data_IF_404861160164
#
_entry.id   IF_404861160164
#
_cell.length_a   1.000
_cell.length_b   1.000
_cell.length_c   1.000
_cell.angle_alpha   90.00
_cell.angle_beta   90.00
_cell.angle_gamma   90.00
#
_symmetry.space_group_name_H-M   'P 1'
#
loop_
_entity.id
_entity.type
_entity.pdbx_description
1 polymer ?
#
# COMPACT_ATOMS: atom_id res chain seq x y z
N UNK A 1 -69.79 36.46 -26.23
CA UNK A 1 -69.77 37.83 -25.47
C UNK A 1 -68.41 37.44 -24.34
N UNK A 2 -67.47 37.88 -24.32
CA UNK A 2 -65.79 37.92 -24.24
C UNK A 2 -64.95 36.75 -24.92
N UNK A 3 -64.24 37.44 -25.56
CA UNK A 3 -62.77 37.29 -25.90
C UNK A 3 -62.04 37.07 -24.58
N UNK A 4 -60.76 36.05 -24.96
CA UNK A 4 -59.45 35.93 -24.46
C UNK A 4 -58.51 34.46 -24.71
N UNK A 5 -58.19 35.03 -26.06
CA UNK A 5 -56.33 35.60 -25.57
C UNK A 5 -55.58 34.43 -25.24
N UNK A 6 -54.72 33.56 -26.37
CA UNK A 6 -53.60 33.71 -26.58
C UNK A 6 -52.61 32.97 -25.02
N UNK A 7 -52.07 32.25 -25.51
CA UNK A 7 -50.37 31.46 -25.23
C UNK A 7 -49.68 30.68 -26.54
N UNK A 8 -48.85 31.17 -27.17
CA UNK A 8 -48.00 30.17 -27.86
C UNK A 8 -46.81 29.91 -27.16
N UNK A 9 -46.61 29.13 -25.98
CA UNK A 9 -44.85 29.05 -25.41
C UNK A 9 -44.74 27.42 -26.27
N UNK A 10 -43.67 28.06 -27.04
CA UNK A 10 -42.57 26.69 -27.58
C UNK A 10 -41.18 26.68 -26.96
N UNK A 11 -41.45 25.74 -25.99
CA UNK A 11 -40.72 25.83 -24.89
C UNK A 11 -38.93 25.06 -25.39
N UNK A 12 -38.19 25.67 -26.05
CA UNK A 12 -36.81 25.12 -26.16
C UNK A 12 -36.35 25.03 -24.94
N UNK A 13 -36.34 23.18 -24.73
CA UNK A 13 -35.69 23.17 -23.69
C UNK A 13 -34.13 22.99 -24.13
N UNK A 14 -33.03 23.59 -23.41
CA UNK A 14 -31.58 23.81 -24.08
C UNK A 14 -30.87 22.63 -22.70
N UNK A 15 -31.26 21.52 -23.46
CA UNK A 15 -30.10 20.41 -22.68
C UNK A 15 -28.35 20.79 -22.63
N UNK A 16 -28.18 21.49 -21.20
CA UNK A 16 -26.23 21.41 -21.12
C UNK A 16 -26.00 20.43 -21.38
N UNK A 17 -24.89 19.76 -21.68
CA UNK A 17 -24.33 18.70 -21.78
C UNK A 17 -23.01 19.15 -20.73
N UNK A 18 -23.19 18.68 -19.51
CA UNK A 18 -22.22 18.94 -18.67
C UNK A 18 -20.80 17.90 -18.56
N UNK A 19 -20.46 18.50 -19.34
CA UNK A 19 -19.14 17.42 -19.48
C UNK A 19 -18.01 17.58 -18.52
N UNK A 20 -18.12 16.37 -17.74
CA UNK A 20 -17.59 16.27 -16.65
C UNK A 20 -15.74 15.71 -17.06
N UNK A 21 -15.04 17.03 -16.70
CA UNK A 21 -13.63 16.19 -16.84
C UNK A 21 -13.06 15.05 -16.42
N UNK A 22 -13.02 13.79 -17.71
CA UNK A 22 -12.17 12.76 -17.13
C UNK A 22 -10.66 13.01 -16.36
N UNK A 23 -10.88 12.65 -14.89
CA UNK A 23 -9.80 12.91 -13.80
C UNK A 23 -8.55 12.07 -14.35
N UNK A 24 -7.78 12.45 -15.42
CA UNK A 24 -6.98 11.24 -15.89
C UNK A 24 -5.92 11.22 -14.51
N UNK A 25 -5.53 10.29 -14.65
CA UNK A 25 -4.52 9.35 -13.57
C UNK A 25 -3.81 9.93 -14.45
N UNK A 26 -2.72 10.37 -13.04
CA UNK A 26 -0.83 10.45 -13.95
C UNK A 26 -0.43 9.43 -13.98
N UNK A 27 -0.70 8.84 -14.90
CA UNK A 27 0.69 8.06 -15.04
C UNK A 27 2.50 8.79 -15.30
N UNK A 28 2.66 8.62 -13.74
CA UNK A 28 4.15 8.82 -14.08
C UNK A 28 4.95 8.27 -15.11
N UNK A 29 5.35 8.70 -15.76
CA UNK A 29 6.10 8.78 -17.46
C UNK A 29 7.55 8.08 -17.28
N UNK A 30 7.72 8.14 -16.16
CA UNK A 30 9.50 7.80 -15.76
C UNK A 30 9.43 6.56 -14.73
N UNK A 31 8.55 6.07 -14.49
CA UNK A 31 8.62 4.57 -13.57
C UNK A 31 9.05 3.32 -14.11
N UNK A 32 10.59 2.90 -13.91
CA UNK A 32 9.87 1.60 -14.55
C UNK A 32 10.02 0.16 -13.26
N UNK A 33 9.03 -0.23 -13.85
CA UNK A 33 8.85 -1.52 -13.12
C UNK A 33 9.20 -2.63 -13.69
N UNK A 34 9.84 -3.45 -12.79
CA UNK A 34 10.60 -4.58 -12.68
C UNK A 34 9.88 -5.47 -12.07
N UNK A 35 9.10 -6.44 -12.79
CA UNK A 35 8.33 -7.99 -11.34
C UNK A 35 9.52 -9.46 -11.32
N UNK A 36 9.55 -9.47 -9.73
CA UNK A 36 9.88 -10.34 -9.20
C UNK A 36 8.84 -11.02 -8.87
N UNK A 37 8.29 -12.29 -9.10
CA UNK A 37 7.61 -12.93 -8.20
C UNK A 37 6.51 -12.24 -8.03
N UNK A 38 6.07 -11.69 -6.48
CA UNK A 38 5.40 -10.90 -6.03
C UNK A 38 6.06 -9.52 -5.79
N UNK A 39 6.96 -8.94 -5.88
CA UNK A 39 8.03 -8.07 -5.58
C UNK A 39 7.81 -7.40 -6.87
N UNK A 40 7.71 -6.09 -6.58
CA UNK A 40 8.09 -5.30 -7.49
C UNK A 40 9.53 -4.40 -7.36
N UNK A 41 10.27 -4.25 -8.33
CA UNK A 41 11.18 -2.64 -8.12
C UNK A 41 10.59 -1.31 -8.98
N UNK A 42 10.44 -0.40 -8.63
CA UNK A 42 9.74 0.69 -9.17
C UNK A 42 10.78 1.80 -8.41
N UNK A 43 11.67 2.02 -9.75
CA UNK A 43 12.63 3.09 -9.52
C UNK A 43 12.11 4.77 -10.78
N UNK A 44 12.77 5.39 -10.08
CA UNK A 44 11.68 6.86 -9.96
C UNK A 44 13.35 8.07 -10.21
N UNK A 45 13.17 8.57 -10.72
CA UNK A 45 14.23 10.12 -11.42
C UNK A 45 13.86 11.09 -10.01
N UNK A 46 14.43 11.46 -9.20
CA UNK A 46 14.80 12.32 -8.65
C UNK A 46 15.38 13.52 -8.04
N UNK A 47 16.26 14.15 -8.37
CA UNK A 47 16.91 15.69 -8.10
C UNK A 47 18.32 15.14 -8.99
N UNK A 48 18.02 14.42 -10.40
CA UNK A 48 19.17 13.59 -11.17
C UNK A 48 19.96 12.75 -10.20
N UNK A 49 19.16 11.94 -9.42
CA UNK A 49 19.40 10.49 -8.85
C UNK A 49 18.21 9.68 -9.52
N UNK A 50 18.65 8.21 -9.95
CA UNK A 50 17.59 7.45 -9.76
C UNK A 50 17.61 6.56 -8.64
N UNK A 51 16.16 6.68 -7.94
CA UNK A 51 16.05 6.07 -6.55
C UNK A 51 14.94 5.20 -7.09
N UNK A 52 15.36 3.78 -6.31
CA UNK A 52 14.59 2.55 -6.50
C UNK A 52 13.98 2.13 -5.41
N UNK A 53 13.17 1.26 -5.50
CA UNK A 53 12.35 0.30 -4.59
C UNK A 53 12.41 -0.47 -4.67
N UNK A 54 12.25 -2.02 -3.81
CA UNK A 54 11.21 -2.92 -3.82
C UNK A 54 10.11 -2.86 -3.13
N UNK A 55 8.60 -3.31 -3.65
CA UNK A 55 7.57 -2.89 -3.31
C UNK A 55 6.66 -4.04 -3.55
N UNK A 56 6.04 -4.09 -2.40
CA UNK A 56 5.25 -5.07 -2.00
C UNK A 56 3.28 -4.83 -1.98
N UNK A 57 2.06 -4.82 -2.68
CA UNK A 57 0.93 -4.62 -1.56
C UNK A 57 0.43 -6.03 -1.53
N UNK A 58 0.06 -6.44 -0.63
CA UNK A 58 -0.77 -7.41 -0.42
C UNK A 58 -2.11 -7.17 0.19
N UNK A 59 -3.24 -7.57 -0.78
CA UNK A 59 -4.76 -7.98 -0.86
C UNK A 59 -4.81 -8.64 -0.24
N UNK A 60 -6.02 -8.78 0.57
CA UNK A 60 -7.21 -9.38 1.38
C UNK A 60 -8.44 -8.98 0.94
N UNK A 61 -9.39 -10.14 1.11
CA UNK A 61 -10.45 -10.07 1.68
C UNK A 61 -11.48 -9.23 2.78
N UNK A 62 -12.61 -8.50 2.70
CA UNK A 62 -12.66 -7.74 3.18
C UNK A 62 -13.94 -8.85 4.26
N UNK A 63 -14.41 -9.10 5.61
CA UNK A 63 -15.22 -10.15 5.89
C UNK A 63 -16.65 -9.56 5.79
N UNK A 64 -17.43 -10.15 5.04
CA UNK A 64 -18.53 -9.91 4.79
C UNK A 64 -19.13 -9.07 3.31
N UNK A 65 -17.70 -9.07 2.71
CA UNK A 65 -17.90 -8.70 1.23
C UNK A 65 -16.58 -9.27 0.46
N UNK A 66 -17.00 -10.71 0.15
CA UNK A 66 -15.60 -11.53 -0.60
C UNK A 66 -15.42 -11.07 -1.67
N UNK A 67 -16.15 -10.47 -2.43
CA UNK A 67 -16.02 -9.72 -4.22
C UNK A 67 -15.19 -8.34 -3.40
N UNK A 68 -14.91 -8.08 -2.79
CA UNK A 68 -14.24 -6.57 -2.58
C UNK A 68 -12.60 -6.81 -1.84
N UNK A 69 -11.24 -6.74 -3.35
CA UNK A 69 -10.16 -6.74 -2.49
C UNK A 69 -9.63 -5.45 -2.07
N UNK A 70 -9.41 -5.37 -0.89
CA UNK A 70 -8.70 -4.53 -0.49
C UNK A 70 -7.29 -4.93 0.00
N UNK A 71 -6.18 -3.28 -0.02
CA UNK A 71 -5.12 -3.28 0.31
C UNK A 71 -5.57 -3.69 1.58
N UNK A 72 -4.37 -4.57 2.19
CA UNK A 72 -4.20 -4.82 3.93
C UNK A 72 -2.57 -4.01 4.07
N UNK A 73 -1.79 -4.37 3.36
CA UNK A 73 -0.22 -4.15 3.85
C UNK A 73 0.12 -3.56 2.43
N UNK A 74 0.60 -2.68 2.46
CA UNK A 74 2.33 -2.41 1.21
C UNK A 74 3.73 -1.77 2.10
N UNK A 75 4.30 -2.39 1.30
CA UNK A 75 5.52 -2.60 1.94
C UNK A 75 6.77 -2.07 0.76
N UNK A 76 7.50 -1.27 1.29
CA UNK A 76 8.64 -0.72 0.35
C UNK A 76 10.22 -0.78 1.13
N UNK A 77 10.94 -1.65 0.44
CA UNK A 77 12.17 -1.40 1.01
C UNK A 77 13.18 -0.70 -0.03
N UNK A 78 13.93 0.03 0.57
CA UNK A 78 15.20 0.54 -0.09
C UNK A 78 16.34 0.14 0.28
N UNK A 79 17.53 0.13 -0.63
CA UNK A 79 18.69 -0.84 -0.18
C UNK A 79 19.34 0.28 -0.16
N UNK A 80 20.72 -0.13 0.81
CA UNK A 80 21.63 0.69 1.15
C UNK A 80 22.37 0.05 1.39
N UNK A 81 23.17 -0.43 0.36
CA UNK A 81 24.77 -1.18 0.51
C UNK A 81 24.00 -2.88 0.70
N UNK A 82 24.32 -3.52 1.55
CA UNK A 82 24.07 -4.57 2.44
C UNK A 82 22.95 -4.46 2.79
N UNK A 83 22.54 -3.29 3.79
CA UNK A 83 21.27 -2.95 4.43
C UNK A 83 20.07 -2.51 3.72
N UNK A 84 18.97 -2.49 4.51
CA UNK A 84 18.13 -1.81 3.89
C UNK A 84 17.02 -1.13 4.76
N UNK A 85 16.25 -0.16 4.07
CA UNK A 85 15.63 1.00 5.72
C UNK A 85 14.08 0.96 4.17
N UNK A 86 13.26 1.28 5.02
CA UNK A 86 11.62 1.41 3.92
C UNK A 86 10.38 1.57 5.25
N UNK A 87 9.47 1.63 4.32
CA UNK A 87 8.52 1.25 5.67
C UNK A 87 7.45 0.24 4.89
N UNK A 88 6.36 0.30 5.95
CA UNK A 88 5.20 -0.39 5.94
C UNK A 88 3.86 -0.06 6.09
N UNK A 89 3.20 -0.02 5.22
CA UNK A 89 1.98 0.82 5.87
C UNK A 89 0.87 -0.43 6.44
N UNK A 90 0.20 -0.58 7.74
CA UNK A 90 -1.01 -1.56 7.91
C UNK A 90 -2.45 -0.63 7.58
N UNK A 91 -3.17 -1.56 7.65
CA UNK A 91 -4.92 -0.88 7.64
C UNK A 91 -5.50 0.08 8.85
N UNK A 92 -6.29 0.28 8.93
CA UNK A 92 -6.95 1.17 10.42
C UNK A 92 -7.76 0.12 10.50
N UNK A 93 -8.20 -0.37 11.61
CA UNK A 93 -8.88 -0.75 13.21
C UNK A 93 -7.73 -1.34 13.86
N UNK A 94 -6.59 -1.50 13.98
CA UNK A 94 -5.53 -1.82 14.91
C UNK A 94 -5.10 -1.15 16.00
N UNK A 95 -4.85 -1.46 17.24
CA UNK A 95 -4.67 -1.02 18.13
C UNK A 95 -2.78 -0.13 17.97
N UNK A 96 -2.61 0.88 17.95
CA UNK A 96 -1.41 1.74 17.29
C UNK A 96 -0.69 1.79 18.28
N UNK A 97 -1.01 2.30 19.68
CA UNK A 97 -0.28 2.64 21.05
C UNK A 97 0.16 1.28 21.39
N UNK A 98 -0.03 0.04 21.12
CA UNK A 98 0.94 -0.94 21.02
C UNK A 98 2.06 -1.52 19.96
N UNK A 99 1.99 -0.46 18.63
CA UNK A 99 2.94 -1.17 17.48
C UNK A 99 2.53 -2.39 16.90
N UNK A 100 3.54 -2.85 16.07
CA UNK A 100 3.48 -4.20 15.48
C UNK A 100 5.06 -5.00 15.71
N UNK A 101 4.69 -6.31 15.60
CA UNK A 101 6.58 -7.32 15.33
C UNK A 101 6.34 -8.13 14.53
N UNK A 102 7.38 -8.19 14.17
CA UNK A 102 7.85 -8.59 12.65
C UNK A 102 8.69 -9.68 12.83
N UNK A 103 8.45 -10.84 12.64
CA UNK A 103 8.72 -12.36 12.57
C UNK A 103 8.78 -13.15 10.89
N UNK A 104 9.82 -13.94 11.00
CA UNK A 104 10.35 -14.83 9.68
C UNK A 104 9.62 -16.10 9.58
N UNK A 105 8.72 -16.40 8.51
CA UNK A 105 7.81 -18.08 8.95
C UNK A 105 7.52 -18.22 9.55
N UNK A 106 7.51 -17.58 11.08
CA UNK A 106 6.79 -17.88 12.30
C UNK A 106 6.16 -16.64 13.27
N UNK A 107 5.45 -17.02 13.29
CA UNK A 107 4.63 -16.02 14.26
C UNK A 107 5.68 -14.75 15.16
N UNK A 108 5.46 -13.81 15.29
CA UNK A 108 6.69 -13.09 15.62
C UNK A 108 6.54 -12.96 17.39
N UNK A 109 6.30 -14.37 18.19
CA UNK A 109 6.00 -14.61 19.88
C UNK A 109 7.16 -13.75 19.86
N UNK A 110 7.00 -12.43 21.11
CA UNK A 110 7.82 -11.91 22.26
C UNK A 110 9.09 -11.27 21.46
N UNK A 111 8.93 -11.28 19.88
CA UNK A 111 9.67 -9.84 18.85
C UNK A 111 9.31 -8.41 19.62
N UNK A 112 10.72 -7.35 19.40
CA UNK A 112 10.38 -6.49 19.76
C UNK A 112 8.98 -5.90 19.05
N UNK A 113 8.48 -4.87 19.80
CA UNK A 113 7.27 -3.93 18.80
C UNK A 113 7.88 -2.84 18.23
N UNK A 114 7.95 -2.58 17.40
CA UNK A 114 7.88 -1.21 16.50
C UNK A 114 6.78 -0.37 16.93
N UNK A 115 6.99 0.76 17.09
CA UNK A 115 5.92 1.83 16.82
C UNK A 115 5.34 2.44 15.63
N UNK A 116 4.43 3.02 15.44
CA UNK A 116 4.06 3.56 14.77
C UNK A 116 4.80 4.88 14.52
N UNK A 117 5.18 4.96 13.34
CA UNK A 117 5.58 6.72 13.57
C UNK A 117 4.66 7.66 12.66
N UNK A 118 3.55 7.27 11.90
CA UNK A 118 2.07 8.39 12.08
C UNK A 118 0.92 7.44 10.92
N UNK A 119 0.29 8.34 10.92
CA UNK A 119 -0.85 7.27 9.95
C UNK A 119 -1.53 8.58 8.85
N UNK A 120 -1.49 8.16 7.94
CA UNK A 120 -2.10 9.22 6.53
C UNK A 120 -3.17 8.37 5.97
N UNK A 121 -4.11 8.93 4.96
CA UNK A 121 -4.93 8.10 4.56
C UNK A 121 -4.81 6.56 3.67
N UNK A 122 -3.87 6.59 3.80
CA UNK A 122 -3.48 5.15 3.14
C UNK A 122 -3.11 4.19 4.24
N UNK A 123 -3.49 4.76 5.59
CA UNK A 123 -3.31 3.53 6.79
C UNK A 123 -1.89 4.24 7.42
N UNK A 124 -1.78 2.89 8.46
CA UNK A 124 -0.56 3.56 9.39
C UNK A 124 1.09 3.09 9.14
N UNK A 125 1.74 3.80 9.42
CA UNK A 125 3.08 3.72 8.60
C UNK A 125 4.23 3.26 9.90
N UNK A 126 4.60 1.94 9.78
CA UNK A 126 6.10 1.63 10.70
C UNK A 126 7.11 1.82 9.87
N UNK A 127 8.17 2.39 10.29
CA UNK A 127 9.27 2.22 9.57
C UNK A 127 10.45 0.61 9.60
N UNK A 128 10.95 0.55 9.05
CA UNK A 128 11.60 -0.64 8.55
C UNK A 128 13.31 -0.15 8.75
N UNK A 129 13.64 -1.10 9.14
CA UNK A 129 15.23 -0.78 9.38
C UNK A 129 15.74 -2.34 9.72
N UNK A 130 17.02 -2.48 8.18
CA UNK A 130 16.56 -4.12 8.52
C UNK A 130 18.72 -3.52 8.04
N UNK A 131 19.32 -4.52 9.16
CA UNK A 131 21.18 -5.02 8.96
C UNK A 131 21.06 -5.64 7.95
N UNK A 132 22.41 -5.97 7.88
CA UNK A 132 22.93 -7.09 6.44
C UNK A 132 22.18 -8.47 7.22
N UNK A 133 22.71 -9.03 7.86
CA UNK A 133 22.48 -10.00 8.44
C UNK A 133 20.82 -10.14 8.83
N UNK A 134 19.92 -9.13 8.88
CA UNK A 134 18.48 -9.28 8.78
C UNK A 134 17.90 -9.30 7.03
N UNK A 135 18.44 -8.30 6.26
CA UNK A 135 18.86 -8.57 4.29
C UNK A 135 19.11 -10.15 4.19
N UNK A 136 20.09 -10.60 5.05
CA UNK A 136 20.29 -12.38 4.77
C UNK A 136 19.34 -13.13 4.84
N UNK A 137 18.43 -12.90 6.04
CA UNK A 137 17.46 -13.36 6.59
C UNK A 137 16.37 -13.37 5.78
N UNK A 138 15.78 -12.60 5.48
CA UNK A 138 15.06 -11.90 4.18
C UNK A 138 15.04 -12.50 3.39
N UNK A 139 15.94 -12.83 2.27
CA UNK A 139 16.25 -13.38 1.11
C UNK A 139 16.30 -14.97 1.24
N UNK A 140 15.99 -15.62 2.64
CA UNK A 140 16.46 -17.04 2.52
C UNK A 140 14.70 -17.32 3.42
N UNK A 141 13.80 -16.67 3.70
CA UNK A 141 12.48 -16.59 4.34
C UNK A 141 11.71 -16.76 3.11
N UNK A 142 10.14 -17.41 3.54
CA UNK A 142 9.16 -17.78 2.89
C UNK A 142 8.52 -16.20 2.62
N UNK A 143 8.58 -15.41 4.07
CA UNK A 143 7.32 -14.71 4.47
C UNK A 143 7.83 -13.98 5.57
N UNK A 144 7.40 -12.75 5.79
CA UNK A 144 7.48 -11.73 7.18
C UNK A 144 6.38 -12.08 7.63
N UNK A 145 5.94 -12.55 8.77
CA UNK A 145 4.57 -12.30 9.79
C UNK A 145 5.13 -10.82 10.74
N UNK A 146 3.71 -10.44 10.28
CA UNK A 146 3.34 -9.35 11.11
C UNK A 146 2.09 -9.50 11.81
N UNK A 147 3.01 -9.02 13.52
CA UNK A 147 1.66 -8.98 14.17
C UNK A 147 1.45 -8.04 15.24
N UNK A 148 -0.20 -7.92 15.26
CA UNK A 148 -0.76 -6.63 15.55
C UNK A 148 -1.99 -6.83 16.42
N UNK A 149 -2.10 -5.82 17.22
CA UNK A 149 -3.19 -6.32 18.25
C UNK A 149 -4.51 -5.13 17.37
N UNK A 150 -5.57 -6.19 17.62
CA UNK A 150 -7.14 -5.38 16.70
C UNK A 150 -7.64 -4.01 17.82
N UNK A 151 -8.02 -2.73 17.23
CA UNK A 151 -7.98 -1.73 18.13
C UNK A 151 -9.80 -2.19 19.03
N UNK A 152 -10.60 -2.58 18.35
CA UNK A 152 -11.65 -3.18 19.14
C UNK A 152 -11.65 -4.31 19.71
N UNK A 153 -11.09 -5.51 19.44
CA UNK A 153 -11.48 -6.61 20.47
C UNK A 153 -10.18 -6.69 21.12
N UNK A 154 -9.10 -6.12 20.89
CA UNK A 154 -8.11 -6.30 21.14
C UNK A 154 -7.04 -7.83 21.42
N UNK A 155 -7.47 -8.00 20.10
CA UNK A 155 -6.96 -9.86 20.29
C UNK A 155 -5.70 -9.77 18.89
N UNK A 156 -4.67 -10.29 19.64
CA UNK A 156 -3.31 -10.66 18.64
C UNK A 156 -3.90 -11.05 17.28
N UNK A 157 -3.37 -10.96 15.93
CA UNK A 157 -4.15 -10.84 14.89
C UNK A 157 -2.57 -11.16 14.30
N UNK A 158 -2.20 -11.90 13.56
CA UNK A 158 -0.88 -11.60 11.96
C UNK A 158 -1.62 -12.04 10.93
N UNK A 159 -0.74 -11.11 10.13
CA UNK A 159 -0.84 -10.79 8.38
C UNK A 159 0.82 -11.12 8.26
N UNK A 160 0.98 -12.19 6.88
CA UNK A 160 1.77 -12.50 6.41
C UNK A 160 2.10 -11.59 4.88
N UNK A 161 3.42 -11.18 4.42
CA UNK A 161 3.97 -10.71 3.43
C UNK A 161 4.98 -11.83 2.82
N UNK A 162 4.36 -12.24 1.62
CA UNK A 162 5.19 -13.06 0.82
C UNK A 162 6.93 -12.05 0.33
N UNK A 163 8.28 -13.42 0.72
CA UNK A 163 8.93 -13.35 0.33
C UNK A 163 9.26 -13.57 -1.02
N UNK A 164 8.69 -14.28 -1.31
CA UNK A 164 8.98 -14.80 -3.46
C UNK A 164 8.85 -13.67 -4.11
N UNK A 165 10.67 -13.99 -4.58
CA UNK A 165 10.69 -13.04 -5.48
C UNK A 165 11.84 -11.83 -5.09
N UNK A 166 11.82 -11.84 -3.45
CA UNK A 166 12.65 -10.56 -2.59
C UNK A 166 14.16 -10.34 -2.92
N UNK A 167 14.04 -11.78 -3.09
CA UNK A 167 15.82 -12.16 -3.03
C UNK A 167 16.84 -11.11 -4.31
N UNK A 168 16.03 -11.89 -5.34
CA UNK A 168 16.16 -11.14 -6.93
C UNK A 168 15.65 -9.66 -7.32
N UNK A 169 14.75 -9.09 -6.29
CA UNK A 169 14.37 -7.62 -6.17
C UNK A 169 15.13 -6.79 -5.91
N UNK A 170 15.48 -7.58 -4.74
CA UNK A 170 17.04 -6.45 -3.81
C UNK A 170 18.57 -6.41 -4.76
N UNK A 171 18.61 -7.60 -5.08
CA UNK A 171 19.85 -7.51 -5.49
C UNK A 171 19.90 -6.93 -7.29
N UNK A 172 18.49 -6.83 -8.04
CA UNK A 172 18.19 -5.49 -8.86
C UNK A 172 18.55 -4.06 -8.61
N UNK A 173 18.20 -3.75 -7.46
CA UNK A 173 18.78 -2.27 -6.85
C UNK A 173 19.81 -1.73 -6.86
N UNK A 174 20.36 -0.83 -7.53
CA UNK A 174 22.00 -0.62 -8.12
C UNK A 174 22.33 0.61 -6.32
#
# INVERSE_FOLDING_TARGET
MFNLMKSAGASCVIVFAISFPALAASDDANAVTQTYDDWQVVCKEASGKRLCAAVQQVAGQIEGQPNTKQRLIAVEIIRSGDSATGSMILPFGINVSKGVSLGLDKTPENAPRIPFKTCIPAGCIVPLEFGPQAVDALKKASRISVGFEGASDRREKTMEVSLKGFAEAFESIK
#
